data_IF_024121727687
#
_entry.id   IF_024121727687
#
_cell.length_a   1.000
_cell.length_b   1.000
_cell.length_c   1.000
_cell.angle_alpha   90.00
_cell.angle_beta   90.00
_cell.angle_gamma   90.00
#
_symmetry.space_group_name_H-M   'P 1'
#
loop_
_entity.id
_entity.type
_entity.pdbx_description
1 polymer ?
#
# COMPACT_ATOMS: atom_id res chain seq x y z
N UNK A 1 -10.69 -10.38 -12.14
CA UNK A 1 -10.16 -10.36 -11.43
C UNK A 1 -10.17 -8.50 -10.93
N UNK A 2 -10.21 -7.61 -10.71
CA UNK A 2 -9.48 -6.55 -10.67
C UNK A 2 -8.27 -6.57 -10.69
N UNK A 3 -7.76 -5.49 -11.30
CA UNK A 3 -6.31 -5.01 -11.35
C UNK A 3 -5.67 -4.73 -10.03
N UNK A 4 -6.43 -3.86 -9.25
CA UNK A 4 -6.21 -3.48 -8.46
C UNK A 4 -7.04 -3.63 -6.92
N UNK A 5 -6.43 -4.16 -5.76
CA UNK A 5 -7.31 -4.19 -4.78
C UNK A 5 -7.32 -3.07 -3.66
N UNK A 6 -7.99 -2.59 -3.04
CA UNK A 6 -8.06 -1.50 -2.30
C UNK A 6 -8.32 -2.20 -0.58
N UNK A 7 -7.80 -1.52 -0.03
CA UNK A 7 -7.96 -2.06 1.60
C UNK A 7 -7.57 -1.02 2.39
N UNK A 8 -8.63 -1.04 4.09
CA UNK A 8 -8.04 0.14 4.58
C UNK A 8 -7.42 -0.53 6.09
N UNK A 9 -6.65 -0.18 6.03
CA UNK A 9 -5.87 -0.72 7.48
C UNK A 9 -6.61 -0.42 9.10
N UNK A 10 -6.02 -0.84 10.16
CA UNK A 10 -6.65 -0.36 10.99
C UNK A 10 -6.68 0.51 11.48
N UNK A 11 -6.10 1.82 11.29
CA UNK A 11 -5.81 2.70 11.35
C UNK A 11 -6.37 3.48 10.37
N UNK A 12 -7.19 3.59 9.94
CA UNK A 12 -7.98 4.18 9.07
C UNK A 12 -7.15 4.34 7.16
N UNK A 13 -6.03 3.90 7.39
CA UNK A 13 -4.92 4.18 6.13
C UNK A 13 -5.72 3.40 4.85
N UNK A 14 -5.46 3.83 3.50
CA UNK A 14 -5.54 3.49 2.44
C UNK A 14 -4.67 2.92 1.45
N UNK A 15 -4.69 1.80 1.37
CA UNK A 15 -3.48 1.00 0.72
C UNK A 15 -4.02 0.37 -0.41
N UNK A 16 -3.64 0.56 -1.60
CA UNK A 16 -3.87 -0.39 -2.83
C UNK A 16 -3.25 -1.37 -3.11
N UNK A 17 -2.80 -2.43 -4.04
CA UNK A 17 -2.56 -3.36 -4.09
C UNK A 17 -2.75 -3.35 -5.96
N UNK A 18 -1.61 -3.44 -6.44
CA UNK A 18 -1.53 -3.84 -8.21
C UNK A 18 -1.75 -5.79 -7.99
N UNK A 19 -2.22 -6.02 -8.73
CA UNK A 19 -1.93 -7.64 -8.92
C UNK A 19 -1.32 -8.59 -9.53
N UNK A 20 -0.64 -7.48 -10.86
CA UNK A 20 -0.03 -7.46 -11.51
C UNK A 20 0.96 -6.89 -11.71
N UNK A 21 1.57 -6.52 -11.07
CA UNK A 21 3.07 -5.86 -10.86
C UNK A 21 3.49 -6.10 -9.52
N UNK A 22 2.26 -6.79 -8.62
CA UNK A 22 2.38 -6.89 -7.02
C UNK A 22 3.36 -5.83 -6.74
N UNK A 23 2.65 -4.44 -6.58
CA UNK A 23 3.65 -3.30 -6.30
C UNK A 23 2.64 -2.97 -4.91
N UNK A 24 2.74 -2.49 -3.86
CA UNK A 24 1.53 -1.84 -2.62
C UNK A 24 1.79 -0.33 -2.57
N UNK A 25 0.62 0.26 -2.70
CA UNK A 25 0.69 2.00 -2.46
C UNK A 25 0.00 2.06 -1.56
N UNK A 26 0.65 2.89 -0.97
CA UNK A 26 0.19 3.08 0.49
C UNK A 26 0.13 4.63 0.23
N UNK A 27 -1.42 5.64 0.63
CA UNK A 27 -1.71 6.66 0.45
C UNK A 27 -2.25 7.17 2.18
N UNK A 28 -1.16 8.02 2.31
CA UNK A 28 -1.37 8.96 3.56
C UNK A 28 -1.35 10.25 3.39
N UNK A 29 -2.26 11.01 4.27
CA UNK A 29 -2.15 13.18 4.03
C UNK A 29 -0.93 13.59 4.79
N UNK A 30 0.00 12.59 5.29
CA UNK A 30 0.92 13.30 5.37
C UNK A 30 2.37 12.91 4.64
N UNK A 31 2.11 12.54 3.02
CA UNK A 31 2.58 11.96 2.04
C UNK A 31 2.80 13.62 0.56
N UNK A 32 3.31 14.03 0.41
CA UNK A 32 2.82 14.94 -0.75
C UNK A 32 2.68 13.81 -1.65
N UNK A 33 3.06 12.81 -1.66
CA UNK A 33 3.12 11.99 -2.85
C UNK A 33 3.28 10.39 -2.12
N UNK A 34 1.88 9.48 -3.19
CA UNK A 34 1.98 8.23 -2.27
C UNK A 34 3.47 7.14 -2.12
N UNK A 35 3.61 6.40 -1.34
CA UNK A 35 4.54 5.55 -1.70
C UNK A 35 4.16 4.58 -2.08
N UNK A 36 4.83 3.76 -2.61
CA UNK A 36 5.13 2.96 -3.81
C UNK A 36 6.26 1.81 -2.88
N UNK A 37 6.10 0.16 -2.66
CA UNK A 37 6.79 -0.58 -2.31
C UNK A 37 6.71 -1.65 -3.65
N UNK A 38 7.52 -2.17 -4.12
CA UNK A 38 8.03 -3.22 -5.21
C UNK A 38 7.90 -5.00 -4.66
N UNK A 39 8.17 -4.96 -3.29
CA UNK A 39 8.50 -5.99 -2.27
C UNK A 39 7.06 -5.78 -1.01
N UNK A 40 6.75 -7.13 -0.71
CA UNK A 40 5.73 -7.39 0.54
C UNK A 40 6.29 -7.05 1.69
N UNK A 41 7.47 -7.63 1.75
CA UNK A 41 8.64 -7.68 2.97
C UNK A 41 8.64 -5.92 3.67
N UNK A 42 9.20 -5.16 2.47
CA UNK A 42 9.09 -3.65 2.73
C UNK A 42 8.31 -2.73 3.34
N UNK A 43 7.21 -3.32 2.53
CA UNK A 43 5.64 -2.59 3.00
C UNK A 43 5.06 -3.28 4.15
N UNK A 44 5.76 -4.79 5.09
CA UNK A 44 5.39 -4.99 6.01
C UNK A 44 5.95 -4.15 7.17
N UNK A 45 7.74 -4.29 7.25
CA UNK A 45 9.05 -3.24 7.76
C UNK A 45 7.98 -2.21 7.72
N UNK A 46 7.30 -1.17 6.99
CA UNK A 46 6.69 0.14 7.22
C UNK A 46 5.80 0.35 7.58
N UNK A 47 4.42 -0.78 7.42
CA UNK A 47 3.37 -0.91 8.53
C UNK A 47 3.93 -1.43 9.75
N UNK A 48 4.36 -1.81 10.50
CA UNK A 48 4.46 -2.76 11.66
C UNK A 48 5.29 -1.86 12.87
N UNK A 49 6.16 -0.60 11.58
CA UNK A 49 7.24 0.76 13.33
C UNK A 49 6.19 1.51 13.05
#
# INVERSE_FOLDING_TARGET
MPEYDTFYTTDGKEVCINNLSKTWTVYRPEFTFPRVFYKFEDYLRYMTK
#
